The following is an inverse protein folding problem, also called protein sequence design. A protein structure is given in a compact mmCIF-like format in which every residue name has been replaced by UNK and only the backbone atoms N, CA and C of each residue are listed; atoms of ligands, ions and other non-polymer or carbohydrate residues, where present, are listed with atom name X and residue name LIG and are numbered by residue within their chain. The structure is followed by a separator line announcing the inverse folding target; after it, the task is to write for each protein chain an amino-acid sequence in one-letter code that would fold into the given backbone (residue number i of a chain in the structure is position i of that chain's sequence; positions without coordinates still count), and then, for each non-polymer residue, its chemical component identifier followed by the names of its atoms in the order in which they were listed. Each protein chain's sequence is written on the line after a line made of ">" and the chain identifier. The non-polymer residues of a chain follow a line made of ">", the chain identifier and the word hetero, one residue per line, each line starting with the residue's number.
data_IF_163605784087
#
_entry.id   IF_163605784087
#
_cell.length_a   1.000
_cell.length_b   1.000
_cell.length_c   1.000
_cell.angle_alpha   90.00
_cell.angle_beta   90.00
_cell.angle_gamma   90.00
#
_symmetry.space_group_name_H-M   'P 1'
#
loop_
_entity.id
_entity.type
_entity.pdbx_description
1 polymer ?
#
# COMPACT_ATOMS: atom_id res chain seq x y z
N UNK A 1 1.54 6.34 -4.58
CA UNK A 1 1.03 5.17 -3.85
C UNK A 1 -0.03 4.08 -4.95
N UNK A 2 -1.34 4.47 -5.29
CA UNK A 2 -1.91 4.02 -5.91
C UNK A 2 -1.39 3.46 -7.42
N UNK A 3 -0.46 3.99 -8.29
CA UNK A 3 -0.11 3.46 -9.27
C UNK A 3 1.23 2.05 -8.80
N UNK A 4 1.92 2.52 -7.45
CA UNK A 4 2.35 0.97 -7.01
C UNK A 4 1.59 0.01 -6.81
N UNK A 5 0.29 -0.05 -6.27
CA UNK A 5 -0.53 -0.76 -5.89
C UNK A 5 -0.92 -1.43 -6.72
N UNK A 6 -1.12 -0.72 -7.63
CA UNK A 6 -1.67 -1.58 -9.11
C UNK A 6 -0.56 -1.83 -9.84
N UNK A 7 0.47 -1.77 -9.89
CA UNK A 7 1.87 -2.14 -10.29
C UNK A 7 1.81 -3.43 -10.12
N UNK A 8 1.67 -3.71 -8.39
CA UNK A 8 1.89 -5.01 -7.44
C UNK A 8 0.77 -5.73 -7.64
N UNK A 9 -0.22 -5.28 -8.35
CA UNK A 9 -2.03 -6.09 -8.36
C UNK A 9 -2.53 -6.42 -6.58
N UNK A 10 -2.42 -4.92 -6.14
CA UNK A 10 -2.36 -5.05 -4.90
C UNK A 10 -1.73 -6.11 -3.84
N UNK A 11 -0.31 -6.00 -4.14
CA UNK A 11 0.09 -6.85 -3.21
C UNK A 11 0.80 -6.10 -2.37
N UNK A 12 0.17 -5.85 -1.06
CA UNK A 12 0.42 -5.07 0.18
C UNK A 12 2.10 -4.80 0.78
N UNK A 13 2.84 -6.21 0.40
CA UNK A 13 4.36 -6.83 1.09
C UNK A 13 5.00 -5.81 -0.38
N UNK A 14 4.75 -5.76 -1.51
CA UNK A 14 5.38 -5.77 -1.98
C UNK A 14 5.48 -4.50 -2.64
N UNK A 15 4.35 -3.93 -2.07
CA UNK A 15 4.20 -2.37 -2.67
C UNK A 15 4.56 -1.53 -1.50
N UNK A 16 4.49 -2.43 -0.03
CA UNK A 16 5.65 -2.02 1.38
C UNK A 16 6.65 -1.39 0.63
N UNK A 17 7.07 -2.44 0.07
CA UNK A 17 9.17 -2.76 -0.33
C UNK A 17 9.27 -1.31 -1.11
N UNK A 18 8.65 -1.41 -1.80
CA UNK A 18 8.60 -0.41 -3.19
C UNK A 18 8.91 0.83 -2.73
N UNK A 19 7.50 1.57 -1.52
CA UNK A 19 7.38 2.46 -1.34
C UNK A 19 8.23 2.61 -0.25
N UNK A 20 9.02 2.22 -0.13
CA UNK A 20 10.44 2.17 1.74
C UNK A 20 9.42 2.25 3.09
N UNK A 21 7.86 1.54 2.35
CA UNK A 21 7.39 1.87 4.00
C UNK A 21 6.86 0.75 5.03
N UNK A 22 6.56 0.41 5.81
CA UNK A 22 6.25 -0.80 6.70
C UNK A 22 5.26 -1.23 6.07
N UNK A 23 4.64 -2.44 6.18
CA UNK A 23 3.18 -2.67 5.97
C UNK A 23 2.46 -2.03 6.87
N UNK A 24 2.69 -1.96 7.98
CA UNK A 24 1.55 -1.03 9.35
C UNK A 24 1.28 0.23 9.00
N UNK A 25 2.41 1.05 8.33
CA UNK A 25 2.53 2.12 7.84
C UNK A 25 1.35 2.45 6.34
N UNK A 26 1.91 1.30 5.64
CA UNK A 26 0.73 1.06 4.46
C UNK A 26 -0.72 1.39 4.82
N UNK A 27 -1.08 0.63 5.45
CA UNK A 27 -2.25 0.17 6.22
C UNK A 27 -2.82 1.23 6.97
N UNK A 28 -2.20 1.89 7.39
CA UNK A 28 -2.55 3.44 7.91
C UNK A 28 -2.81 4.29 7.05
N UNK A 29 -1.76 4.59 5.69
CA UNK A 29 -2.68 5.01 4.66
C UNK A 29 -3.44 4.52 4.48
N UNK A 30 -3.60 3.36 3.51
CA UNK A 30 -4.92 2.72 3.08
C UNK A 30 -5.95 3.18 3.87
N UNK A 31 -6.29 2.74 5.52
CA UNK A 31 -7.47 3.19 5.56
C UNK A 31 -7.57 4.94 5.16
N UNK A 32 -6.92 5.62 5.98
CA UNK A 32 -6.97 6.98 5.64
C UNK A 32 -7.57 7.71 4.41
N UNK A 33 -6.73 7.00 3.06
CA UNK A 33 -7.48 7.02 1.93
C UNK A 33 -8.53 6.53 1.68
N UNK A 34 -9.49 5.65 2.57
CA UNK A 34 -10.79 4.87 2.33
C UNK A 34 -10.51 3.70 1.32
N UNK A 35 -9.05 3.39 1.22
CA UNK A 35 -8.92 2.47 0.12
C UNK A 35 -8.37 0.48 0.43
N UNK A 36 -9.40 0.50 1.89
CA UNK A 36 -9.64 -0.77 2.73
C UNK A 36 -11.04 -0.98 2.50
N UNK A 37 -11.52 -2.49 2.33
CA UNK A 37 -12.96 -2.65 2.77
C UNK A 37 -12.80 -2.45 4.40
#
# INVERSE_FOLDING_TARGET
>A
MLDVLNKTRWNKSQAAKILGTTRSQLYTRLKRFGLEP
#
